data_IF_035497869610
#
_entry.id   IF_035497869610
#
_cell.length_a   1.000
_cell.length_b   1.000
_cell.length_c   1.000
_cell.angle_alpha   90.00
_cell.angle_beta   90.00
_cell.angle_gamma   90.00
#
_symmetry.space_group_name_H-M   'P 1'
#
loop_
_entity.id
_entity.type
_entity.pdbx_description
1 polymer ?
#
# COMPACT_ATOMS: atom_id res chain seq x y z
N UNK A 1 -31.21 -15.12 7.79
CA UNK A 1 -32.46 -15.35 8.75
C UNK A 1 -33.84 -15.87 8.12
N UNK A 2 -33.86 -15.91 6.94
CA UNK A 2 -35.57 -16.23 6.49
C UNK A 2 -35.51 -17.76 6.67
N UNK A 3 -34.44 -18.69 6.18
CA UNK A 3 -34.93 -19.99 6.28
C UNK A 3 -35.25 -20.61 7.73
N UNK A 4 -34.42 -20.53 8.95
CA UNK A 4 -34.34 -20.68 10.32
C UNK A 4 -35.45 -20.38 10.90
N UNK A 5 -36.25 -19.26 10.79
CA UNK A 5 -37.38 -18.47 11.23
C UNK A 5 -38.96 -19.08 10.45
N UNK A 6 -38.70 -19.14 9.78
CA UNK A 6 -39.82 -19.57 8.44
C UNK A 6 -40.13 -21.41 8.40
N UNK A 7 -39.10 -21.98 8.74
CA UNK A 7 -38.93 -23.88 8.41
C UNK A 7 -38.97 -24.11 9.47
N UNK A 8 -38.30 -23.72 10.67
CA UNK A 8 -37.76 -23.99 12.01
C UNK A 8 -38.55 -23.92 12.89
N UNK A 9 -39.06 -22.53 12.86
CA UNK A 9 -39.95 -21.71 14.13
C UNK A 9 -38.87 -21.37 15.20
N UNK A 10 -37.52 -21.34 15.15
CA UNK A 10 -36.66 -21.10 16.33
C UNK A 10 -36.73 -19.54 16.31
N UNK A 11 -37.42 -18.94 17.72
CA UNK A 11 -36.87 -17.36 17.92
C UNK A 11 -35.63 -16.84 18.05
N UNK A 12 -34.55 -18.06 18.71
CA UNK A 12 -33.55 -17.90 18.84
C UNK A 12 -32.36 -18.57 18.14
N UNK A 13 -31.32 -18.64 17.41
CA UNK A 13 -30.57 -19.68 17.22
C UNK A 13 -29.83 -19.85 18.63
N UNK A 14 -29.64 -22.00 18.21
CA UNK A 14 -28.79 -22.25 19.31
C UNK A 14 -27.54 -22.06 19.17
N UNK A 15 -26.81 -21.55 20.71
CA UNK A 15 -25.47 -20.97 20.07
C UNK A 15 -24.29 -21.69 19.94
N UNK A 16 -24.50 -22.70 19.00
CA UNK A 16 -23.70 -23.60 18.44
C UNK A 16 -23.72 -24.08 17.05
N UNK A 17 -24.88 -22.99 16.95
CA UNK A 17 -25.10 -22.40 15.30
C UNK A 17 -24.43 -21.56 14.49
N UNK A 18 -23.23 -20.47 15.33
CA UNK A 18 -22.28 -19.96 15.34
C UNK A 18 -21.02 -20.33 15.41
N UNK A 19 -20.77 -20.51 14.68
CA UNK A 19 -18.82 -21.75 14.78
C UNK A 19 -18.18 -20.43 14.89
N UNK A 20 -17.02 -21.03 15.88
CA UNK A 20 -16.39 -20.66 17.05
C UNK A 20 -15.07 -19.37 15.79
N UNK A 21 -15.36 -19.34 14.62
CA UNK A 21 -14.62 -18.75 14.00
C UNK A 21 -15.33 -17.45 13.33
N UNK A 22 -16.91 -17.11 13.54
CA UNK A 22 -17.37 -16.44 13.40
C UNK A 22 -18.49 -15.73 14.82
N UNK A 23 -17.80 -16.07 15.86
CA UNK A 23 -18.44 -15.87 16.87
C UNK A 23 -17.82 -14.33 17.49
N UNK A 24 -18.67 -13.54 17.68
CA UNK A 24 -17.96 -12.21 17.64
C UNK A 24 -17.82 -11.72 18.69
N UNK A 25 -17.94 -12.50 19.97
CA UNK A 25 -17.43 -12.68 21.21
C UNK A 25 -16.37 -11.72 21.52
N UNK A 26 -14.90 -12.92 20.54
CA UNK A 26 -13.30 -12.42 20.81
C UNK A 26 -13.12 -11.09 20.18
N UNK A 27 -14.44 -10.94 18.60
CA UNK A 27 -13.75 -9.49 18.61
C UNK A 27 -14.21 -8.10 19.36
N UNK A 28 -15.28 -8.17 20.14
CA UNK A 28 -15.61 -7.28 21.08
C UNK A 28 -14.40 -7.41 21.91
N UNK A 29 -13.33 -8.48 22.43
CA UNK A 29 -12.45 -7.77 23.22
C UNK A 29 -11.18 -7.39 22.62
N UNK A 30 -10.85 -6.97 21.55
CA UNK A 30 -10.20 -6.28 20.53
C UNK A 30 -10.72 -4.49 20.32
N UNK A 31 -11.73 -4.59 20.42
CA UNK A 31 -12.93 -3.19 20.01
C UNK A 31 -12.13 -2.13 20.89
N UNK A 32 -12.17 -2.25 22.09
CA UNK A 32 -11.82 -1.20 22.96
C UNK A 32 -9.64 -0.65 22.57
N UNK A 33 -9.11 -1.86 22.36
CA UNK A 33 -7.90 -2.18 22.18
C UNK A 33 -7.76 -1.07 20.65
N UNK A 34 -8.31 -1.78 19.97
CA UNK A 34 -8.43 -0.90 18.35
C UNK A 34 -9.15 0.43 18.62
N UNK A 35 -9.92 0.69 19.89
CA UNK A 35 -10.73 2.46 19.58
C UNK A 35 -9.61 3.18 20.16
N UNK A 36 -8.59 2.47 21.17
CA UNK A 36 -7.42 3.12 22.00
C UNK A 36 -6.25 3.61 21.10
N UNK A 37 -6.24 2.18 20.27
CA UNK A 37 -4.68 2.27 19.44
C UNK A 37 -5.27 3.39 18.51
N UNK A 38 -6.52 3.83 17.91
CA UNK A 38 -6.99 4.55 16.82
C UNK A 38 -6.89 6.05 17.59
N UNK A 39 -7.20 6.29 18.47
CA UNK A 39 -7.27 8.17 19.14
C UNK A 39 -5.80 8.22 19.22
N UNK A 40 -4.51 7.21 19.43
CA UNK A 40 -3.10 7.48 19.40
C UNK A 40 -2.87 8.12 17.86
N UNK A 41 -3.42 8.15 16.94
CA UNK A 41 -3.03 8.42 15.89
C UNK A 41 -3.78 9.46 15.35
N UNK A 42 -4.83 9.58 16.13
CA UNK A 42 -5.50 11.22 15.61
C UNK A 42 -4.40 12.39 15.27
N UNK A 43 -3.61 12.53 16.60
CA UNK A 43 -2.54 13.45 16.61
C UNK A 43 -2.31 13.25 14.71
N UNK A 44 -1.80 12.18 14.87
CA UNK A 44 -1.14 12.21 13.31
C UNK A 44 -1.83 12.42 12.01
N UNK A 45 -2.85 12.43 12.26
CA UNK A 45 -4.02 12.60 10.86
C UNK A 45 -4.31 14.34 10.96
N UNK A 46 -4.32 14.68 12.01
CA UNK A 46 -4.29 16.11 12.20
C UNK A 46 -3.13 16.69 11.62
N UNK A 47 -1.88 16.19 12.23
CA UNK A 47 -0.38 17.25 11.46
C UNK A 47 -0.43 16.68 9.86
N UNK A 48 -1.21 15.41 9.37
CA UNK A 48 -0.71 15.32 7.84
C UNK A 48 -2.52 16.00 7.00
N UNK A 49 -3.21 16.34 7.56
CA UNK A 49 -4.30 17.78 7.15
C UNK A 49 -3.59 19.05 6.92
N UNK A 50 -3.12 19.22 7.87
CA UNK A 50 -2.57 20.61 7.94
C UNK A 50 -1.20 20.79 7.23
N UNK A 51 -0.59 19.24 6.50
CA UNK A 51 1.30 19.08 6.03
C UNK A 51 0.65 19.18 4.44
N UNK A 52 -0.40 19.04 3.89
CA UNK A 52 -0.73 19.00 2.45
C UNK A 52 -0.19 19.99 2.06
N UNK A 53 0.75 20.55 1.35
CA UNK A 53 0.78 21.56 0.29
C UNK A 53 -0.46 21.92 -0.03
N UNK A 54 -1.31 22.59 -0.36
CA UNK A 54 -2.56 22.94 -1.02
C UNK A 54 -1.73 23.21 -2.42
N UNK A 55 -1.87 21.98 -3.80
CA UNK A 55 -1.45 21.64 -4.66
C UNK A 55 -2.09 22.96 -5.60
N UNK A 56 -1.21 24.39 -6.08
CA UNK A 56 -1.94 25.09 -6.55
C UNK A 56 -1.76 24.69 -8.11
N UNK A 57 -3.25 24.42 -8.65
CA UNK A 57 -3.54 24.46 -9.78
C UNK A 57 -2.54 25.50 -10.59
N UNK A 58 -2.25 25.56 -11.92
CA UNK A 58 -1.75 26.15 -12.51
C UNK A 58 -2.01 27.65 -13.19
N UNK A 59 -3.63 27.62 -12.62
CA UNK A 59 -4.54 28.72 -13.32
C UNK A 59 -5.15 29.31 -12.52
N UNK A 60 -5.00 30.80 -11.80
CA UNK A 60 -5.53 31.48 -11.26
C UNK A 60 -5.24 32.81 -10.26
N UNK A 61 -4.64 33.60 -10.33
CA UNK A 61 -4.89 35.17 -9.54
C UNK A 61 -3.92 35.22 -8.56
N UNK A 62 -3.45 36.42 -8.15
CA UNK A 62 -2.54 36.78 -7.34
C UNK A 62 -3.89 37.66 -6.84
N UNK A 63 -3.33 37.55 -5.18
CA UNK A 63 -3.89 38.67 -3.61
C UNK A 63 -3.66 37.79 -2.38
N UNK A 64 -2.97 38.47 -1.71
CA UNK A 64 -2.83 38.66 -0.22
C UNK A 64 -2.74 37.06 0.48
N UNK A 65 -1.33 36.98 0.82
CA UNK A 65 -1.45 37.00 2.54
C UNK A 65 -0.20 36.80 3.31
N UNK A 66 0.67 37.59 3.66
CA UNK A 66 1.99 37.22 4.46
C UNK A 66 1.41 36.37 5.65
N UNK A 67 2.36 35.18 5.48
CA UNK A 67 2.52 34.34 6.96
C UNK A 67 3.95 34.72 7.40
N UNK A 68 4.49 35.44 8.48
CA UNK A 68 5.26 34.96 8.98
C UNK A 68 6.57 33.70 9.07
N UNK A 69 7.48 33.65 8.37
CA UNK A 69 8.70 32.52 9.16
C UNK A 69 8.76 32.39 10.27
N UNK A 70 8.21 31.56 10.93
CA UNK A 70 8.76 31.31 12.18
C UNK A 70 10.09 29.70 12.04
N UNK A 71 10.86 29.47 11.87
CA UNK A 71 12.10 28.67 11.69
C UNK A 71 11.71 27.67 12.25
N UNK A 72 11.38 26.31 12.00
CA UNK A 72 12.38 24.91 12.15
C UNK A 72 13.06 25.09 11.08
N UNK A 73 14.43 25.32 10.60
CA UNK A 73 15.27 24.76 9.76
C UNK A 73 15.41 23.29 9.62
N UNK A 74 14.49 22.31 9.19
CA UNK A 74 14.76 21.22 8.76
C UNK A 74 16.08 20.96 8.11
N UNK A 75 17.27 20.63 8.34
CA UNK A 75 18.42 20.57 6.66
C UNK A 75 17.56 20.50 5.72
N UNK A 76 17.56 20.99 4.96
CA UNK A 76 17.38 20.49 3.38
C UNK A 76 18.23 19.67 2.85
N UNK A 77 18.11 18.30 2.76
CA UNK A 77 18.66 16.83 2.30
C UNK A 77 18.32 17.35 0.97
N UNK A 78 19.57 18.38 0.64
CA UNK A 78 19.84 18.44 -1.20
C UNK A 78 20.01 17.30 -1.79
N UNK A 79 19.16 16.63 -2.84
CA UNK A 79 18.86 15.86 -3.93
C UNK A 79 19.71 16.59 -5.21
N UNK A 80 21.03 15.67 -5.21
CA UNK A 80 21.54 15.99 -6.17
C UNK A 80 21.18 15.23 -7.15
N UNK A 81 20.79 15.46 -8.72
CA UNK A 81 20.57 14.48 -9.57
C UNK A 81 22.01 14.22 -10.03
N UNK A 82 22.52 12.76 -10.41
CA UNK A 82 23.73 12.39 -10.58
C UNK A 82 23.72 11.47 -11.63
N UNK A 83 24.28 11.78 -12.99
CA UNK A 83 23.74 10.59 -13.99
C UNK A 83 24.83 10.10 -13.55
N UNK A 84 24.85 8.32 -13.55
CA UNK A 84 25.77 7.39 -13.68
C UNK A 84 26.08 6.99 -14.66
N UNK A 85 27.21 6.48 -14.95
CA UNK A 85 27.70 5.95 -15.75
C UNK A 85 27.26 4.43 -16.44
N UNK A 86 27.27 4.14 -17.16
CA UNK A 86 26.62 2.49 -17.37
C UNK A 86 27.14 1.54 -16.92
N UNK A 87 28.30 1.62 -16.08
CA UNK A 87 29.17 0.28 -14.92
C UNK A 87 29.21 1.00 -13.88
N UNK A 88 28.47 2.57 -13.44
CA UNK A 88 28.51 2.77 -11.83
C UNK A 88 27.80 2.53 -10.80
N UNK A 89 27.77 1.71 -9.87
CA UNK A 89 26.67 1.42 -9.08
C UNK A 89 26.63 2.48 -7.75
N UNK A 90 25.15 2.94 -7.43
CA UNK A 90 24.91 3.06 -6.12
C UNK A 90 24.22 2.20 -5.36
N UNK A 91 24.39 2.75 -4.55
CA UNK A 91 24.03 1.75 -3.37
C UNK A 91 22.04 1.87 -2.75
N UNK A 92 21.64 3.26 -3.99
CA UNK A 92 20.23 3.74 -3.98
C UNK A 92 19.99 4.34 -5.00
N UNK A 93 18.99 3.90 -6.05
CA UNK A 93 18.96 4.27 -7.65
C UNK A 93 17.91 4.75 -7.00
N UNK A 94 17.18 6.26 -7.40
CA UNK A 94 15.82 6.66 -7.56
C UNK A 94 15.35 6.73 -9.59
N UNK A 95 14.75 5.33 -9.45
CA UNK A 95 14.26 5.36 -10.52
C UNK A 95 12.42 6.07 -11.33
N UNK A 96 12.80 6.66 -12.21
CA UNK A 96 11.12 6.92 -12.51
C UNK A 96 9.92 6.00 -12.62
N UNK A 97 8.97 6.00 -12.52
CA UNK A 97 7.73 4.61 -12.97
C UNK A 97 8.21 4.34 -14.41
N UNK A 98 8.46 4.95 -15.50
CA UNK A 98 9.13 4.85 -16.75
C UNK A 98 10.35 4.09 -17.04
N UNK A 99 11.38 4.19 -16.08
CA UNK A 99 11.97 3.78 -16.18
C UNK A 99 12.27 2.01 -15.34
N UNK A 100 11.19 2.11 -14.18
CA UNK A 100 11.59 0.99 -13.62
C UNK A 100 10.26 -0.28 -14.18
N UNK A 101 9.62 0.77 -15.20
CA UNK A 101 9.00 -0.37 -16.08
C UNK A 101 9.77 -0.86 -17.17
N UNK A 102 10.89 -0.06 -17.75
CA UNK A 102 11.99 -0.52 -18.37
C UNK A 102 12.38 -1.36 -18.44
N UNK A 103 13.05 -1.03 -16.75
CA UNK A 103 13.85 -2.31 -16.45
C UNK A 103 13.59 -3.46 -16.53
N UNK A 104 12.01 -3.81 -15.50
CA UNK A 104 11.44 -4.71 -15.35
C UNK A 104 11.56 -5.36 -16.56
N UNK A 105 10.70 -4.84 -17.82
CA UNK A 105 10.59 -5.28 -19.20
C UNK A 105 12.33 -5.78 -19.63
N UNK A 106 12.69 -5.66 -19.77
CA UNK A 106 14.67 -5.93 -20.24
C UNK A 106 14.95 -6.96 -19.26
N UNK A 107 14.54 -7.09 -18.27
CA UNK A 107 14.79 -8.23 -17.58
C UNK A 107 14.10 -9.52 -17.55
N UNK A 108 12.80 -9.40 -18.06
CA UNK A 108 11.60 -10.20 -17.71
C UNK A 108 11.26 -10.97 -19.18
N UNK A 109 11.05 -9.95 -20.21
CA UNK A 109 11.06 -10.31 -21.59
C UNK A 109 11.89 -11.57 -22.12
N UNK A 110 13.02 -11.75 -21.80
CA UNK A 110 14.70 -12.87 -22.21
C UNK A 110 13.81 -13.93 -21.58
N UNK A 111 12.84 -13.99 -20.67
CA UNK A 111 12.64 -14.64 -19.61
C UNK A 111 11.11 -15.81 -20.09
N UNK A 112 9.96 -14.65 -20.33
CA UNK A 112 9.04 -14.96 -21.09
C UNK A 112 9.37 -15.58 -22.41
N UNK A 113 10.24 -14.77 -22.88
CA UNK A 113 10.45 -15.62 -24.74
C UNK A 113 10.67 -17.01 -24.38
N UNK A 114 12.02 -16.99 -23.82
CA UNK A 114 12.53 -18.52 -23.41
C UNK A 114 10.93 -19.81 -23.14
N UNK A 115 10.51 -19.11 -21.56
CA UNK A 115 9.78 -20.03 -21.17
C UNK A 115 8.50 -19.96 -22.47
N UNK A 116 8.11 -19.51 -23.20
CA UNK A 116 6.93 -19.55 -23.90
C UNK A 116 7.33 -20.41 -25.25
N UNK A 117 8.79 -20.52 -26.10
CA UNK A 117 9.46 -21.55 -26.22
C UNK A 117 9.51 -22.72 -26.29
N UNK A 118 9.16 -23.13 -24.87
CA UNK A 118 9.24 -24.51 -24.03
C UNK A 118 8.26 -25.43 -24.46
N UNK A 119 8.64 -27.07 -24.37
CA UNK A 119 6.95 -27.68 -24.30
C UNK A 119 6.19 -27.99 -22.91
N UNK A 120 5.10 -27.80 -22.76
CA UNK A 120 4.97 -27.89 -21.38
C UNK A 120 5.43 -28.84 -20.32
N UNK A 121 5.95 -30.16 -20.99
CA UNK A 121 6.86 -30.76 -19.71
C UNK A 121 7.92 -30.19 -19.24
N UNK A 122 9.05 -29.09 -20.12
CA UNK A 122 10.22 -28.48 -20.02
C UNK A 122 9.78 -27.54 -19.21
N UNK A 123 8.77 -27.00 -19.54
CA UNK A 123 8.07 -25.12 -18.50
C UNK A 123 7.93 -25.88 -16.79
N UNK A 124 7.52 -26.68 -16.68
CA UNK A 124 7.25 -27.17 -15.23
C UNK A 124 8.27 -27.42 -14.60
N UNK A 125 9.55 -28.25 -15.45
CA UNK A 125 10.67 -28.33 -15.13
C UNK A 125 11.41 -27.00 -14.60
N UNK A 126 11.40 -26.19 -15.73
CA UNK A 126 12.18 -25.03 -15.37
C UNK A 126 11.64 -23.96 -14.04
N UNK A 127 10.15 -24.28 -14.03
CA UNK A 127 9.98 -23.37 -13.12
C UNK A 127 9.46 -24.49 -11.49
N UNK A 128 10.17 -25.26 -11.30
CA UNK A 128 10.38 -25.89 -10.27
C UNK A 128 11.82 -25.86 -9.29
N UNK A 129 12.76 -25.11 -10.91
CA UNK A 129 14.05 -24.98 -10.34
C UNK A 129 14.02 -23.49 -9.63
N UNK A 130 13.28 -22.98 -9.62
CA UNK A 130 13.18 -21.37 -9.53
C UNK A 130 12.62 -21.26 -8.05
N UNK A 131 12.35 -22.09 -7.62
CA UNK A 131 11.24 -22.23 -6.11
C UNK A 131 12.74 -22.21 -5.25
#
# INVERSE_FOLDING_TARGET
MYVADKEHEFELLPAMSIGERWSMSCALNVMDDLAAAAATLHPILLISKLKLPKVRSPYGSPHDEQFKETGVQKPMKEVVYVRLRRNERAHQVVLSSAEKYSYAKAMLEPLLDHLSSLSSAEFYQELNTWK
#
